data_IF_750938619066
#
_entry.id   IF_750938619066
#
_cell.length_a   1.000
_cell.length_b   1.000
_cell.length_c   1.000
_cell.angle_alpha   90.00
_cell.angle_beta   90.00
_cell.angle_gamma   90.00
#
_symmetry.space_group_name_H-M   'P 1'
#
loop_
_entity.id
_entity.type
_entity.pdbx_description
1 polymer ?
#
# COMPACT_ATOMS: atom_id res chain seq x y z
N UNK A 1 -4.24 -11.95 6.94
CA UNK A 1 -4.00 -10.82 6.38
C UNK A 1 -3.46 -10.69 5.02
N UNK A 2 -3.83 -10.15 3.97
CA UNK A 2 -3.16 -10.06 2.46
C UNK A 2 -2.21 -9.07 2.55
N UNK A 3 -0.95 -9.19 1.96
CA UNK A 3 0.26 -7.93 1.75
C UNK A 3 0.12 -7.77 0.79
N UNK A 4 0.86 -6.20 0.66
CA UNK A 4 0.32 -5.63 -0.24
C UNK A 4 1.02 -5.70 -2.06
N UNK A 5 2.18 -6.40 -1.66
CA UNK A 5 3.12 -6.85 -2.99
C UNK A 5 2.31 -8.20 -3.69
N UNK A 6 1.26 -8.64 -2.70
CA UNK A 6 0.69 -10.04 -3.42
C UNK A 6 -0.57 -9.29 -4.23
N UNK A 7 -0.70 -8.09 -4.02
CA UNK A 7 -2.16 -7.44 -5.23
C UNK A 7 -1.38 -7.21 -6.27
N UNK A 8 -0.13 -6.56 -5.90
CA UNK A 8 0.54 -6.16 -7.09
C UNK A 8 0.96 -7.19 -8.64
N UNK A 9 1.30 -8.40 -7.69
CA UNK A 9 1.51 -9.66 -8.49
C UNK A 9 0.77 -11.01 -8.31
N UNK A 10 -0.11 -11.32 -9.39
CA UNK A 10 -0.93 -12.20 -8.94
C UNK A 10 0.54 -13.75 -8.60
N UNK A 11 -0.39 -14.31 -7.72
CA UNK A 11 0.72 -14.98 -7.07
C UNK A 11 2.45 -15.56 -7.16
N UNK A 12 2.61 -14.28 -6.09
CA UNK A 12 3.90 -13.91 -6.30
C UNK A 12 5.22 -14.52 -5.50
N UNK A 13 6.13 -14.89 -6.48
CA UNK A 13 7.87 -15.81 -5.39
C UNK A 13 8.26 -14.30 -5.82
N UNK A 14 8.71 -14.12 -3.91
CA UNK A 14 10.18 -12.84 -4.02
C UNK A 14 11.26 -13.53 -4.60
N UNK A 15 11.71 -12.72 -5.39
CA UNK A 15 13.04 -13.35 -6.21
C UNK A 15 14.34 -12.25 -5.30
N UNK A 16 14.39 -11.58 -4.42
CA UNK A 16 15.21 -10.93 -4.13
C UNK A 16 14.46 -9.90 -3.23
N UNK A 17 14.93 -10.30 -1.91
CA UNK A 17 14.06 -9.56 -0.46
C UNK A 17 14.94 -7.65 -0.60
N UNK A 18 14.05 -7.40 -0.01
CA UNK A 18 14.34 -5.91 0.64
C UNK A 18 15.87 -5.99 1.30
N UNK A 19 16.12 -4.47 1.72
CA UNK A 19 17.64 -4.56 2.45
C UNK A 19 18.94 -4.63 2.05
N UNK A 20 20.15 -5.53 2.33
CA UNK A 20 21.18 -5.73 2.63
C UNK A 20 21.16 -7.11 1.74
N UNK A 21 21.79 -7.29 0.40
CA UNK A 21 22.06 -8.14 -0.28
C UNK A 21 23.28 -8.14 -1.14
N UNK A 22 23.69 -9.65 -1.62
CA UNK A 22 24.55 -9.76 -2.34
C UNK A 22 23.99 -9.88 -4.00
N UNK A 23 24.44 -8.60 -4.76
CA UNK A 23 24.00 -8.03 -5.89
C UNK A 23 24.42 -9.08 -7.20
N UNK A 24 23.82 -9.94 -7.60
CA UNK A 24 23.85 -11.02 -8.44
C UNK A 24 24.69 -10.45 -9.72
N UNK A 25 24.54 -9.25 -10.06
CA UNK A 25 25.33 -8.81 -10.87
C UNK A 25 27.22 -8.25 -10.61
N UNK A 26 27.15 -7.51 -9.57
CA UNK A 26 28.55 -7.04 -9.33
C UNK A 26 29.12 -7.68 -8.48
N UNK A 27 28.54 -9.19 -7.57
CA UNK A 27 29.15 -9.76 -6.26
C UNK A 27 29.24 -9.40 -5.05
N UNK A 28 29.13 -8.27 -4.88
CA UNK A 28 29.26 -7.44 -3.81
C UNK A 28 28.28 -7.06 -2.79
N UNK A 29 28.30 -6.66 -1.59
CA UNK A 29 26.76 -6.54 -0.85
C UNK A 29 26.47 -4.93 -1.30
N UNK A 30 25.32 -4.98 -1.10
CA UNK A 30 24.27 -3.71 -1.55
C UNK A 30 23.31 -3.85 -0.87
N UNK A 31 22.76 -2.27 -0.76
CA UNK A 31 21.35 -2.23 -0.58
C UNK A 31 20.43 -2.15 -1.54
N UNK A 32 19.31 -3.50 -1.36
CA UNK A 32 18.11 -3.15 -2.46
C UNK A 32 16.94 -2.33 -1.98
N UNK A 33 16.67 -1.33 -2.35
CA UNK A 33 15.72 -0.64 -1.65
C UNK A 33 14.32 -1.13 -2.84
N UNK A 34 13.86 -2.65 -3.09
CA UNK A 34 12.32 -2.79 -3.24
C UNK A 34 12.42 -3.97 -2.96
N UNK A 35 11.44 -4.33 -3.47
CA UNK A 35 11.43 -5.79 -3.34
C UNK A 35 11.22 -6.55 -4.86
N UNK A 36 12.13 -7.88 -5.42
CA UNK A 36 11.74 -8.11 -6.60
C UNK A 36 11.24 -9.51 -6.64
N UNK A 37 10.07 -9.22 -7.61
CA UNK A 37 9.11 -10.00 -7.70
C UNK A 37 8.93 -10.89 -9.14
N UNK A 38 8.26 -12.01 -9.19
CA UNK A 38 7.69 -12.51 -10.01
C UNK A 38 6.60 -13.11 -9.61
N UNK A 39 5.74 -13.78 -10.47
CA UNK A 39 4.43 -14.17 -10.78
C UNK A 39 4.46 -16.31 -11.41
N UNK A 40 4.39 -16.81 -10.23
CA UNK A 40 4.01 -17.97 -10.50
C UNK A 40 3.11 -18.62 -11.62
N UNK A 41 2.57 -17.80 -12.18
CA UNK A 41 1.40 -18.10 -12.82
C UNK A 41 1.63 -17.89 -14.22
N UNK A 42 2.99 -17.29 -14.59
CA UNK A 42 3.19 -16.45 -15.01
C UNK A 42 2.69 -15.13 -15.84
N UNK A 43 1.83 -14.68 -15.24
CA UNK A 43 1.00 -12.91 -15.32
C UNK A 43 1.94 -11.91 -15.15
N UNK A 44 1.74 -11.28 -16.28
CA UNK A 44 2.97 -10.12 -16.40
C UNK A 44 2.70 -8.66 -15.87
N UNK A 45 0.98 -8.85 -15.83
CA UNK A 45 0.19 -7.84 -15.46
C UNK A 45 0.58 -7.19 -14.28
N UNK A 46 0.58 -5.85 -13.89
CA UNK A 46 0.71 -5.24 -12.24
C UNK A 46 -0.42 -4.72 -12.03
N UNK A 47 -0.68 -4.74 -10.81
CA UNK A 47 -2.17 -4.61 -10.77
C UNK A 47 -2.46 -3.37 -9.36
N UNK A 48 -2.96 -2.37 -9.90
CA UNK A 48 -3.20 -1.56 -8.71
C UNK A 48 -3.96 -1.79 -7.52
N UNK A 49 -3.75 -1.75 -6.17
CA UNK A 49 -3.75 -2.44 -5.41
C UNK A 49 -5.12 -1.76 -4.13
N UNK A 50 -5.37 -0.53 -5.01
CA UNK A 50 -6.54 0.05 -4.40
C UNK A 50 -7.17 1.52 -5.22
N UNK A 51 -7.73 2.48 -4.79
CA UNK A 51 -8.01 3.65 -5.07
C UNK A 51 -6.83 4.04 -5.59
N UNK A 52 -6.21 5.27 -6.37
CA UNK A 52 -5.00 6.25 -6.36
C UNK A 52 -5.03 6.80 -7.52
N UNK A 53 -3.76 7.29 -7.94
CA UNK A 53 -3.19 8.31 -9.00
C UNK A 53 -2.09 8.17 -9.77
N UNK A 54 -1.52 7.67 -10.83
CA UNK A 54 -0.22 7.82 -11.32
C UNK A 54 0.54 8.91 -10.89
N UNK A 55 1.40 9.30 -10.59
CA UNK A 55 2.13 10.42 -10.09
C UNK A 55 3.14 10.90 -11.17
N UNK A 56 3.63 9.85 -11.62
CA UNK A 56 4.87 10.07 -12.59
C UNK A 56 4.94 8.28 -13.57
N UNK A 57 5.57 8.97 -14.68
CA UNK A 57 5.99 7.97 -15.69
C UNK A 57 7.24 8.11 -16.34
N UNK A 58 7.75 7.01 -16.29
CA UNK A 58 8.84 7.36 -17.35
C UNK A 58 8.89 6.04 -18.29
N UNK A 59 8.86 6.19 -19.88
CA UNK A 59 9.24 5.25 -20.78
C UNK A 59 10.37 5.64 -21.78
N UNK A 60 10.60 4.51 -22.81
CA UNK A 60 11.75 4.95 -23.67
C UNK A 60 13.14 4.23 -23.25
N UNK A 61 13.07 3.64 -22.16
CA UNK A 61 14.43 3.17 -21.38
C UNK A 61 14.77 1.37 -22.08
N UNK A 62 13.87 0.81 -22.94
CA UNK A 62 14.03 -0.02 -23.29
C UNK A 62 15.41 -0.81 -23.84
N UNK A 63 16.30 -0.13 -24.59
CA UNK A 63 17.66 -0.57 -24.44
C UNK A 63 18.64 0.16 -23.07
N UNK A 64 18.29 0.84 -21.89
CA UNK A 64 18.87 1.10 -21.24
C UNK A 64 19.45 -0.11 -20.38
N UNK A 65 20.69 -0.11 -19.78
CA UNK A 65 21.24 -0.98 -18.88
C UNK A 65 21.62 -0.51 -17.78
N UNK A 66 21.12 0.56 -17.17
CA UNK A 66 21.13 0.89 -15.79
C UNK A 66 19.62 1.39 -15.28
N UNK A 67 19.58 1.38 -14.21
CA UNK A 67 18.72 2.25 -13.33
C UNK A 67 17.01 1.30 -13.47
N UNK A 68 15.94 2.10 -13.17
CA UNK A 68 14.52 0.81 -12.99
C UNK A 68 14.33 1.19 -14.43
N UNK A 69 15.04 1.49 -15.51
CA UNK A 69 14.25 1.09 -16.87
C UNK A 69 13.05 2.10 -17.31
N UNK A 70 11.46 1.67 -17.62
CA UNK A 70 10.69 1.77 -17.61
C UNK A 70 9.63 1.65 -16.38
N UNK A 71 9.42 3.09 -15.74
CA UNK A 71 8.82 2.54 -14.47
C UNK A 71 7.68 3.84 -14.10
N UNK A 72 6.38 3.51 -13.13
CA UNK A 72 5.08 4.24 -13.39
C UNK A 72 5.19 4.15 -11.55
N UNK A 73 5.09 5.70 -10.91
CA UNK A 73 4.77 5.54 -9.84
C UNK A 73 3.15 5.87 -9.77
N UNK A 74 2.80 4.89 -8.51
CA UNK A 74 1.27 5.40 -8.30
C UNK A 74 1.09 5.37 -6.78
N UNK A 75 0.34 6.46 -6.16
CA UNK A 75 -0.14 7.04 -4.94
C UNK A 75 -1.49 6.61 -4.79
N UNK A 76 -1.21 5.73 -3.13
CA UNK A 76 -2.21 5.31 -2.61
C UNK A 76 -2.55 6.45 -1.37
N UNK A 77 -3.62 7.22 -1.48
CA UNK A 77 -3.77 8.20 -0.33
C UNK A 77 -4.26 7.51 0.69
N UNK A 78 -5.56 6.66 0.88
CA UNK A 78 -5.45 5.82 1.89
C UNK A 78 -4.55 5.19 2.15
N UNK A 79 -3.01 4.53 1.87
CA UNK A 79 -2.46 4.07 2.62
C UNK A 79 -1.62 5.27 3.22
N UNK A 80 -1.30 6.55 2.61
CA UNK A 80 -0.02 7.45 2.48
C UNK A 80 1.14 6.72 1.84
N UNK A 81 0.53 6.01 0.61
CA UNK A 81 2.00 5.07 0.07
C UNK A 81 2.04 5.45 -1.23
N UNK A 82 3.03 5.37 -1.87
CA UNK A 82 3.93 5.43 -3.29
C UNK A 82 4.49 4.20 -3.65
N UNK A 83 3.94 3.93 -4.65
CA UNK A 83 4.66 2.74 -5.64
C UNK A 83 5.19 2.64 -6.28
N UNK A 84 6.39 2.45 -6.55
CA UNK A 84 7.32 2.15 -8.36
C UNK A 84 6.92 0.82 -8.11
N UNK A 85 6.82 0.71 -9.80
CA UNK A 85 6.72 -0.51 -10.57
C UNK A 85 8.10 -0.53 -11.61
N UNK A 86 8.85 -0.87 -11.25
CA UNK A 86 9.86 -1.01 -12.25
C UNK A 86 10.30 -1.84 -13.35
N UNK A 87 11.36 -1.88 -13.80
CA UNK A 87 11.50 -2.53 -15.51
C UNK A 87 10.90 -2.99 -15.87
N UNK A 88 9.48 -2.03 -16.10
CA UNK A 88 8.11 -2.57 -16.96
C UNK A 88 8.44 -2.66 -18.58
N UNK A 89 7.93 -3.90 -19.09
CA UNK A 89 8.02 -3.69 -20.90
C UNK A 89 7.05 -2.69 -21.21
N UNK A 90 5.74 -2.55 -20.91
CA UNK A 90 4.98 -1.64 -21.19
C UNK A 90 4.17 -0.89 -20.19
N UNK A 91 4.44 0.30 -19.59
CA UNK A 91 3.33 0.97 -19.12
C UNK A 91 1.84 1.51 -19.69
N UNK A 92 0.78 1.54 -19.20
CA UNK A 92 -0.61 1.27 -19.78
C UNK A 92 -1.24 2.37 -19.48
N UNK A 93 -0.88 3.37 -18.30
CA UNK A 93 -1.50 4.68 -17.55
C UNK A 93 -0.05 6.05 -17.73
N UNK A 94 -1.17 6.61 -18.41
CA UNK A 94 -0.61 8.13 -18.22
C UNK A 94 -0.56 9.32 -17.16
N UNK A 95 0.78 9.96 -16.44
CA UNK A 95 0.29 10.79 -15.71
C UNK A 95 -0.81 11.29 -15.48
N UNK A 96 -1.27 11.55 -13.85
CA UNK A 96 -2.66 12.03 -13.37
C UNK A 96 -3.42 10.96 -13.44
N UNK A 97 -3.41 9.92 -14.35
CA UNK A 97 -4.40 8.90 -14.34
C UNK A 97 -5.22 8.53 -13.40
N UNK A 98 -6.03 8.19 -13.16
CA UNK A 98 -6.98 7.47 -11.78
C UNK A 98 -6.60 6.02 -11.76
N UNK A 99 -7.08 4.96 -11.09
CA UNK A 99 -6.76 3.88 -10.96
C UNK A 99 -7.74 3.00 -9.29
N UNK A 100 -8.42 2.21 -10.04
CA UNK A 100 -9.14 1.30 -9.11
C UNK A 100 -8.72 0.35 -8.66
N UNK A 101 -8.69 -0.33 -7.28
CA UNK A 101 -8.62 -1.87 -7.16
C UNK A 101 -8.63 -2.89 -8.50
N UNK A 102 -7.61 -3.30 -8.25
CA UNK A 102 -7.09 -4.38 -9.81
C UNK A 102 -7.37 -4.08 -11.12
N UNK A 103 -7.10 -2.48 -11.48
CA UNK A 103 -6.30 -2.04 -12.78
C UNK A 103 -5.09 -2.13 -12.47
N UNK A 104 -5.03 -3.14 -14.59
CA UNK A 104 -3.19 -3.24 -14.77
C UNK A 104 -2.94 -1.94 -14.92
N UNK A 105 -1.68 -1.90 -14.25
CA UNK A 105 -0.99 -0.40 -14.40
C UNK A 105 -0.21 -0.21 -15.37
N UNK A 106 0.66 -1.41 -15.29
CA UNK A 106 2.06 -1.85 -16.39
C UNK A 106 1.89 -3.35 -16.23
N UNK A 107 2.90 -3.60 -17.51
CA UNK A 107 3.51 -5.08 -17.73
C UNK A 107 4.66 -4.84 -17.34
N UNK A 108 5.03 -6.44 -16.35
CA UNK A 108 6.29 -7.24 -15.87
C UNK A 108 7.20 -7.14 -17.04
N UNK A 109 9.08 -6.60 -17.05
CA UNK A 109 9.15 -6.93 -18.29
C UNK A 109 11.06 -6.65 -17.93
N UNK A 110 12.03 -6.51 -18.48
CA UNK A 110 13.20 -6.63 -18.28
C UNK A 110 14.12 -5.53 -18.74
N UNK A 111 13.48 -4.33 -18.25
CA UNK A 111 13.87 -3.05 -18.99
C UNK A 111 14.59 -2.48 -17.91
N UNK A 112 15.78 -1.45 -17.89
CA UNK A 112 16.87 -0.87 -17.37
C UNK A 112 17.68 -2.10 -17.03
N UNK A 113 18.27 -1.84 -15.23
CA UNK A 113 19.35 -2.84 -14.90
C UNK A 113 18.83 -4.07 -14.55
N UNK A 114 18.96 -5.21 -15.52
CA UNK A 114 17.61 -5.99 -14.93
C UNK A 114 18.32 -7.39 -15.52
N UNK A 115 18.30 -8.55 -14.73
CA UNK A 115 18.61 -9.63 -15.39
C UNK A 115 17.79 -10.48 -15.90
N UNK A 116 16.64 -10.83 -15.79
CA UNK A 116 15.41 -11.19 -16.37
C UNK A 116 14.13 -10.45 -15.95
N UNK A 117 13.03 -11.34 -16.86
CA UNK A 117 11.73 -10.88 -15.90
C UNK A 117 11.12 -10.62 -14.71
N UNK A 118 10.90 -9.19 -14.23
CA UNK A 118 10.41 -9.40 -12.81
C UNK A 118 9.93 -8.19 -13.13
N UNK A 119 9.55 -7.86 -11.78
CA UNK A 119 9.01 -6.78 -11.33
C UNK A 119 10.10 -6.48 -9.94
N UNK A 120 10.30 -5.12 -10.21
CA UNK A 120 11.23 -4.13 -8.89
C UNK A 120 10.20 -3.67 -8.57
N UNK A 121 10.06 -3.82 -7.11
CA UNK A 121 8.73 -3.18 -6.27
C UNK A 121 9.53 -1.95 -5.47
N UNK A 122 9.45 -0.63 -5.15
CA UNK A 122 9.75 -0.42 -4.56
C UNK A 122 8.36 0.53 -3.88
N UNK A 123 9.12 1.21 -2.50
CA UNK A 123 7.41 1.97 -1.53
C UNK A 123 8.11 2.80 -1.00
N UNK A 124 7.32 3.66 -0.77
CA UNK A 124 7.71 4.96 0.43
C UNK A 124 6.56 5.32 0.42
N UNK A 125 6.42 6.42 1.79
CA UNK A 125 5.43 6.91 2.17
C UNK A 125 4.97 8.48 0.97
N UNK A 126 3.98 9.15 0.99
CA UNK A 126 3.83 10.08 0.05
C UNK A 126 4.39 11.47 0.76
N UNK A 127 5.58 11.98 -0.47
CA UNK A 127 6.16 12.90 -0.54
C UNK A 127 7.47 12.63 1.00
N UNK A 128 8.01 11.13 1.06
CA UNK A 128 9.31 10.79 1.72
C UNK A 128 9.96 10.33 0.74
N UNK A 129 11.55 10.47 0.90
CA UNK A 129 12.22 9.51 -0.14
C UNK A 129 13.22 8.37 0.41
N UNK A 130 12.03 8.09 2.02
CA UNK A 130 12.54 7.00 2.72
C UNK A 130 11.69 5.63 2.15
N UNK A 131 12.76 4.66 1.93
CA UNK A 131 12.41 3.19 1.29
C UNK A 131 11.75 2.43 2.09
N UNK A 132 10.72 2.24 2.18
CA UNK A 132 10.00 0.77 2.99
C UNK A 132 10.34 -0.24 2.37
N UNK A 133 10.17 -1.71 3.73
CA UNK A 133 10.00 -2.58 3.10
C UNK A 133 8.58 -3.15 2.62
N UNK A 134 8.03 -3.43 1.37
CA UNK A 134 6.48 -3.86 0.75
C UNK A 134 6.22 -4.91 1.65
N UNK A 135 6.82 -6.16 2.46
CA UNK A 135 6.41 -7.42 3.44
C UNK A 135 5.92 -6.67 4.42
N UNK A 136 6.21 -5.54 5.02
CA UNK A 136 5.89 -4.89 6.25
C UNK A 136 4.11 -4.90 6.32
N UNK A 137 3.52 -4.45 5.00
CA UNK A 137 2.37 -3.80 4.75
C UNK A 137 1.66 -4.23 4.22
N UNK A 138 0.50 -4.92 4.90
CA UNK A 138 -1.00 -5.52 4.61
C UNK A 138 -1.91 -4.27 3.70
N UNK A 139 -2.80 -5.33 2.87
CA UNK A 139 -3.98 -4.53 2.56
C UNK A 139 -5.06 -3.96 3.24
N UNK A 140 -5.13 -2.54 3.40
CA UNK A 140 -6.43 -2.60 3.96
C UNK A 140 -7.64 -3.15 3.25
N UNK A 141 -8.13 -3.89 4.11
CA UNK A 141 -9.74 -4.61 3.99
C UNK A 141 -10.32 -3.87 4.06
N UNK A 142 -11.31 -3.36 2.95
CA UNK A 142 -12.82 -2.48 3.64
C UNK A 142 -14.02 -3.09 4.04
N UNK A 143 -13.61 -4.04 5.28
CA UNK A 143 -14.44 -4.47 5.82
C UNK A 143 -15.98 -3.37 6.69
N UNK A 144 -15.30 -1.76 6.64
CA UNK A 144 -16.58 -1.26 7.24
C UNK A 144 -15.96 -0.01 6.39
N UNK A 145 -17.17 0.62 5.86
CA UNK A 145 -17.42 2.33 5.45
C UNK A 145 -17.67 2.92 6.60
N UNK A 146 -16.96 3.92 7.52
CA UNK A 146 -17.74 4.98 8.24
C UNK A 146 -18.31 6.11 7.61
N UNK A 147 -19.54 6.42 7.31
CA UNK A 147 -19.92 7.64 6.82
C UNK A 147 -19.89 8.50 8.06
N UNK A 148 -19.96 8.66 9.14
CA UNK A 148 -19.86 9.49 10.13
C UNK A 148 -18.88 9.30 10.69
N UNK A 149 -17.82 10.69 11.50
CA UNK A 149 -17.26 10.86 12.56
C UNK A 149 -18.53 9.98 14.16
N UNK A 150 -17.46 8.97 14.53
CA UNK A 150 -17.96 8.74 15.74
C UNK A 150 -17.26 9.32 17.07
N UNK A 151 -17.82 9.87 18.13
CA UNK A 151 -17.53 10.66 19.70
C UNK A 151 -18.76 9.64 20.78
N UNK A 152 -18.17 10.47 21.53
CA UNK A 152 -18.98 9.97 22.98
C UNK A 152 -20.12 10.78 22.32
N UNK A 153 -21.34 9.58 23.04
CA UNK A 153 -22.54 9.41 22.77
C UNK A 153 -23.02 9.41 21.30
N UNK A 154 -22.67 8.80 20.58
CA UNK A 154 -22.76 8.20 19.24
C UNK A 154 -23.18 6.83 19.51
N UNK A 155 -24.58 6.67 18.56
CA UNK A 155 -25.02 4.55 18.97
C UNK A 155 -25.40 4.48 17.97
N UNK A 156 -25.52 2.90 17.35
CA UNK A 156 -25.75 2.47 16.22
C UNK A 156 -24.79 1.07 15.78
N UNK A 157 -24.71 0.35 15.05
CA UNK A 157 -24.23 -0.58 14.15
C UNK A 157 -22.68 -0.28 14.42
N UNK A 158 -22.30 1.44 13.82
CA UNK A 158 -21.19 1.38 13.67
C UNK A 158 -20.60 1.73 14.49
N UNK A 159 -20.92 1.64 15.88
CA UNK A 159 -20.04 1.93 16.95
C UNK A 159 -20.23 0.73 17.80
N UNK A 160 -21.24 -0.49 17.19
CA UNK A 160 -21.02 -1.89 17.69
C UNK A 160 -19.43 -2.74 16.77
N UNK A 161 -19.41 -1.65 15.09
CA UNK A 161 -18.20 -2.96 14.70
C UNK A 161 -16.85 -1.84 15.04
N UNK A 162 -17.29 -0.86 15.45
CA UNK A 162 -16.30 0.30 16.67
C UNK A 162 -15.58 -1.17 17.75
N UNK A 163 -16.53 -1.13 17.98
CA UNK A 163 -16.33 -2.11 20.00
C UNK A 163 -15.29 -3.05 19.48
N UNK A 164 -16.09 -4.02 18.50
CA UNK A 164 -15.56 -5.68 17.84
C UNK A 164 -14.00 -4.76 17.64
N UNK A 165 -13.76 -3.92 17.16
CA UNK A 165 -12.67 -3.63 15.95
C UNK A 165 -11.27 -3.33 17.51
N UNK A 166 -12.01 -2.52 18.35
CA UNK A 166 -11.10 -2.17 19.37
C UNK A 166 -11.16 -3.54 20.77
N UNK A 167 -11.75 -4.52 20.47
CA UNK A 167 -11.86 -5.71 21.51
C UNK A 167 -12.40 -4.93 22.92
N UNK A 168 -13.35 -4.28 23.14
CA UNK A 168 -14.19 -4.11 24.09
C UNK A 168 -15.88 -4.36 24.08
N UNK A 169 -16.48 -4.46 25.15
CA UNK A 169 -18.06 -4.78 25.10
C UNK A 169 -18.77 -3.88 23.60
N UNK A 170 -19.56 -4.60 23.04
CA UNK A 170 -19.69 -4.51 21.40
C UNK A 170 -21.58 -3.91 21.89
N UNK A 171 -21.25 -3.17 22.70
CA UNK A 171 -23.52 -2.53 22.86
C UNK A 171 -24.00 -1.75 21.89
N UNK A 172 -22.89 -0.84 21.25
CA UNK A 172 -23.39 0.00 20.24
C UNK A 172 -23.72 1.34 20.98
N UNK A 173 -22.97 1.83 21.93
CA UNK A 173 -22.86 2.89 22.45
C UNK A 173 -21.54 3.50 23.03
N UNK A 174 -21.49 4.66 21.73
CA UNK A 174 -20.06 5.28 22.27
C UNK A 174 -20.09 5.98 24.09
N UNK A 175 -19.83 5.13 25.14
CA UNK A 175 -19.64 5.59 26.37
C UNK A 175 -17.91 6.06 26.55
N UNK A 176 -17.70 5.92 28.01
CA UNK A 176 -16.88 6.20 28.09
C UNK A 176 -15.61 5.00 27.75
N UNK A 177 -15.63 4.02 27.78
CA UNK A 177 -15.40 3.00 27.88
C UNK A 177 -14.82 2.85 26.54
N UNK A 178 -15.92 3.14 25.71
CA UNK A 178 -15.11 2.90 24.12
C UNK A 178 -14.30 4.25 23.94
N UNK A 179 -15.05 5.50 24.41
CA UNK A 179 -14.08 6.58 24.28
C UNK A 179 -12.52 6.70 24.85
N UNK A 180 -12.12 5.89 25.41
CA UNK A 180 -11.41 5.34 26.75
C UNK A 180 -10.07 4.13 25.74
N UNK A 181 -10.94 3.22 25.42
CA UNK A 181 -10.40 2.51 24.21
C UNK A 181 -9.78 3.23 22.53
N UNK A 182 -10.44 4.06 22.55
CA UNK A 182 -9.99 5.04 20.97
C UNK A 182 -8.61 5.63 21.75
N UNK A 183 -8.94 6.41 22.77
CA UNK A 183 -7.34 7.32 23.16
C UNK A 183 -6.47 6.07 23.04
N UNK A 184 -6.60 5.05 23.64
CA UNK A 184 -5.72 3.98 23.95
C UNK A 184 -5.13 3.52 22.39
N UNK A 185 -6.01 3.25 21.58
CA UNK A 185 -5.69 2.75 20.06
C UNK A 185 -4.86 4.28 19.54
N UNK A 186 -5.57 5.49 19.40
CA UNK A 186 -5.44 6.60 18.97
C UNK A 186 -3.66 6.86 19.41
N UNK A 187 -3.03 6.64 20.61
CA UNK A 187 -1.87 6.63 20.41
C UNK A 187 -0.79 5.52 20.45
N UNK A 188 -1.04 4.51 20.15
CA UNK A 188 -0.30 2.98 20.28
C UNK A 188 -0.03 3.48 18.46
N UNK A 189 -1.27 4.16 17.78
CA UNK A 189 -1.13 4.31 16.23
C UNK A 189 -0.50 5.81 15.85
N UNK A 190 0.17 6.79 17.05
CA UNK A 190 0.58 7.89 16.90
C UNK A 190 0.24 8.99 16.42
N UNK A 191 -1.63 8.83 16.84
CA UNK A 191 -2.84 9.81 16.47
C UNK A 191 -2.67 10.53 17.96
N UNK A 192 -3.12 12.11 17.30
CA UNK A 192 -3.93 12.58 18.57
C UNK A 192 -5.13 12.08 19.36
N UNK A 193 -4.68 11.69 20.31
CA UNK A 193 -5.49 11.12 21.58
C UNK A 193 -6.51 11.48 21.40
N UNK A 194 -7.69 11.70 20.81
CA UNK A 194 -8.73 13.05 21.12
C UNK A 194 -9.98 12.17 21.75
N UNK A 195 -10.03 11.05 21.55
CA UNK A 195 -11.08 9.81 21.92
C UNK A 195 -12.32 9.89 20.91
N UNK A 196 -11.56 10.32 18.94
CA UNK A 196 -12.87 11.01 17.67
C UNK A 196 -12.54 10.16 17.14
N UNK A 197 -13.33 9.14 16.54
CA UNK A 197 -13.10 7.94 15.10
C UNK A 197 -13.46 9.02 14.20
N UNK A 198 -12.92 10.10 13.52
CA UNK A 198 -12.52 10.80 12.21
C UNK A 198 -11.66 10.21 11.40
N UNK A 199 -11.41 10.79 10.31
CA UNK A 199 -10.43 10.22 9.35
C UNK A 199 -9.71 9.12 9.18
N UNK A 200 -8.68 10.19 10.00
CA UNK A 200 -7.27 9.58 10.71
C UNK A 200 -7.15 8.18 10.99
N UNK A 201 -7.97 8.36 12.35
CA UNK A 201 -8.54 7.20 13.31
C UNK A 201 -9.14 6.14 12.28
N UNK A 202 -10.20 6.02 11.72
CA UNK A 202 -10.74 5.26 10.56
C UNK A 202 -9.78 4.69 10.27
N UNK A 203 -9.17 5.44 9.07
CA UNK A 203 -7.61 4.74 8.35
C UNK A 203 -7.04 4.07 8.87
N UNK A 204 -6.63 4.19 10.17
CA UNK A 204 -5.78 3.25 11.22
C UNK A 204 -6.41 1.94 11.87
N UNK A 205 -7.97 2.02 12.15
CA UNK A 205 -8.61 0.81 12.26
C UNK A 205 -8.61 0.22 10.88
N UNK A 206 -8.50 0.71 9.88
CA UNK A 206 -8.48 -0.44 8.30
C UNK A 206 -9.96 -0.21 7.87
N UNK A 207 -10.76 1.35 8.14
CA UNK A 207 -11.72 1.72 8.02
C UNK A 207 -11.62 2.80 6.62
N UNK A 208 -12.69 2.46 5.40
CA UNK A 208 -13.41 3.95 4.89
C UNK A 208 -13.79 4.91 5.24
N UNK A 209 -13.52 6.32 5.42
CA UNK A 209 -14.05 7.49 6.09
C UNK A 209 -14.90 7.91 4.56
N UNK A 210 -15.88 8.19 4.57
CA UNK A 210 -16.80 8.59 3.84
C UNK A 210 -17.82 9.61 4.10
N UNK A 211 -17.51 10.26 5.79
CA UNK A 211 -18.14 11.17 6.25
C UNK A 211 -17.65 12.62 5.70
N UNK A 212 -18.58 13.84 5.58
CA UNK A 212 -18.31 14.93 5.30
C UNK A 212 -17.56 15.80 6.67
#
# INVERSE_FOLDING_TARGET
MTKIYEYVVKQPKITSPFGYRIDPITKKKKYHAGLDLVSRIKDRNLYAIDEGYVQKVVTGQNRSKTGYGNYIWVRYPRYNLSLLHAHCEKILLKKGAKVKKGDVVAIMGTTGKSTGVHLHLGMTKIGSNTWLNPVNYDILTDKYNLTRTLKKGSKGNDVKELQKKLRVSADGIFGNNTKNAVKKFQKSNRLTADGVVGKNTAHKLGWLYKGK
#
